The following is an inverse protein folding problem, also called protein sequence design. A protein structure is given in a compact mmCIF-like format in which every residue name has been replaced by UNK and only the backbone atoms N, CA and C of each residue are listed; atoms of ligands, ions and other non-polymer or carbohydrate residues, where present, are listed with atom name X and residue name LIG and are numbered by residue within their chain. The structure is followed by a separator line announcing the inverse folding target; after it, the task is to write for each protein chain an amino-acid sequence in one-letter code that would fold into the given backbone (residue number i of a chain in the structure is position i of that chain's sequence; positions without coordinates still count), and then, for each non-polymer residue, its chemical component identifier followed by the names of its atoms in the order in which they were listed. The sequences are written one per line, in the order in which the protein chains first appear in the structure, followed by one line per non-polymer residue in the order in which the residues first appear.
data_IF_855354191976
#
_entry.id   IF_855354191976
#
_cell.length_a   1.000
_cell.length_b   1.000
_cell.length_c   1.000
_cell.angle_alpha   90.00
_cell.angle_beta   90.00
_cell.angle_gamma   90.00
#
_symmetry.space_group_name_H-M   'P 1'
#
loop_
_entity.id
_entity.type
_entity.pdbx_description
1 polymer ?
#
# COMPACT_ATOMS: atom_id res chain seq x y z
N UNK A 1 -7.78 -8.31 15.24
CA UNK A 1 -8.22 -6.69 14.80
C UNK A 1 -9.08 -6.47 16.23
N UNK A 2 -8.97 -4.80 16.41
CA UNK A 2 -9.68 -4.52 17.94
C UNK A 2 -10.95 -4.27 17.07
N UNK A 3 -11.63 -2.86 16.31
CA UNK A 3 -12.86 -2.46 15.43
C UNK A 3 -12.41 -2.94 14.14
N UNK A 4 -13.80 -3.18 13.10
CA UNK A 4 -13.83 -3.08 11.64
C UNK A 4 -13.03 -1.89 10.69
N UNK A 5 -12.36 -1.32 11.07
CA UNK A 5 -11.52 -0.23 10.22
C UNK A 5 -10.30 -0.96 10.19
N UNK A 6 -9.79 -1.51 10.65
CA UNK A 6 -9.03 -2.48 10.59
C UNK A 6 -8.97 -3.95 10.04
N UNK A 7 -9.81 -4.19 9.23
CA UNK A 7 -10.29 -5.66 8.70
C UNK A 7 -9.41 -5.79 7.86
N UNK A 8 -8.63 -4.87 7.01
CA UNK A 8 -7.30 -5.35 6.09
C UNK A 8 -6.38 -6.08 6.28
N UNK A 9 -6.44 -5.88 7.77
CA UNK A 9 -5.07 -6.24 8.94
C UNK A 9 -5.30 -8.20 8.80
N UNK A 10 -6.30 -8.22 8.63
CA UNK A 10 -6.87 -9.98 8.67
C UNK A 10 -6.66 -10.34 6.80
N UNK A 11 -7.54 -9.73 6.30
CA UNK A 11 -7.78 -10.37 4.92
C UNK A 11 -6.38 -9.75 4.10
N UNK A 12 -5.67 -8.85 4.36
CA UNK A 12 -5.03 -8.69 3.07
C UNK A 12 -3.96 -9.08 3.32
N UNK A 13 -3.45 -9.31 4.89
CA UNK A 13 -2.85 -10.61 5.31
C UNK A 13 -2.53 -12.30 4.97
N UNK A 14 -4.40 -12.43 5.19
CA UNK A 14 -4.13 -13.88 4.41
C UNK A 14 -4.58 -14.08 3.15
N UNK A 15 -4.72 -12.89 2.40
CA UNK A 15 -4.52 -13.19 1.03
C UNK A 15 -3.00 -13.14 0.44
N UNK A 16 -2.31 -12.57 1.11
CA UNK A 16 -0.58 -12.71 0.83
C UNK A 16 0.14 -13.82 1.54
N UNK A 17 -0.69 -13.85 2.47
CA UNK A 17 0.18 -15.01 3.09
C UNK A 17 -0.20 -16.57 2.59
N UNK A 18 -1.32 -16.65 1.94
CA UNK A 18 -2.17 -17.65 0.59
C UNK A 18 -1.11 -17.88 -0.24
N UNK A 19 -0.70 -17.08 -0.92
CA UNK A 19 0.71 -16.83 -2.44
C UNK A 19 1.45 -16.82 -1.85
N UNK A 20 2.46 -16.57 -0.89
CA UNK A 20 3.71 -17.05 -0.35
C UNK A 20 3.69 -18.28 0.24
N UNK A 21 2.82 -18.90 1.01
CA UNK A 21 2.93 -20.46 1.00
C UNK A 21 2.69 -21.10 0.13
N UNK A 22 1.62 -21.12 -0.64
CA UNK A 22 1.78 -21.97 -1.95
C UNK A 22 2.83 -21.93 -2.53
N UNK A 23 3.96 -20.54 -2.64
CA UNK A 23 4.90 -20.54 -3.91
C UNK A 23 5.83 -21.20 -2.85
N UNK A 24 6.05 -21.40 -1.30
CA UNK A 24 6.97 -22.39 -0.83
C UNK A 24 6.65 -23.63 -0.99
N UNK A 25 5.68 -23.89 -0.80
CA UNK A 25 5.28 -25.32 -1.04
C UNK A 25 5.35 -26.36 -2.33
N UNK A 26 4.89 -25.01 -3.38
CA UNK A 26 4.86 -25.63 -5.03
C UNK A 26 5.70 -24.47 -5.94
N UNK A 27 6.98 -24.35 -5.81
CA UNK A 27 7.62 -23.62 -6.58
C UNK A 27 7.66 -23.15 -7.76
N UNK A 28 6.91 -24.46 -8.88
CA UNK A 28 7.21 -24.21 -10.13
C UNK A 28 5.81 -23.95 -10.05
N UNK A 29 4.96 -23.26 -9.53
CA UNK A 29 3.64 -22.65 -9.72
C UNK A 29 3.68 -21.39 -10.23
N UNK A 30 5.18 -20.72 -10.27
CA UNK A 30 5.34 -19.39 -10.19
C UNK A 30 4.10 -18.21 -9.61
N UNK A 31 3.95 -18.95 -8.22
CA UNK A 31 2.71 -18.48 -7.67
C UNK A 31 2.84 -16.81 -7.20
N UNK A 32 3.82 -16.22 -7.00
CA UNK A 32 4.20 -14.88 -6.89
C UNK A 32 3.62 -14.03 -8.84
N UNK A 33 3.93 -14.50 -9.55
CA UNK A 33 3.04 -14.19 -11.15
C UNK A 33 2.47 -14.00 -10.88
N UNK A 34 0.99 -15.30 -10.48
CA UNK A 34 0.34 -15.35 -10.69
C UNK A 34 -0.49 -13.93 -9.17
N UNK A 35 0.05 -13.99 -8.60
CA UNK A 35 -0.16 -12.43 -7.32
C UNK A 35 -0.35 -11.60 -8.11
N UNK A 36 0.41 -10.89 -8.87
CA UNK A 36 0.44 -9.44 -10.10
C UNK A 36 -0.51 -9.37 -10.54
N UNK A 37 -1.20 -11.11 -11.80
CA UNK A 37 -1.97 -10.65 -12.76
C UNK A 37 -3.25 -10.80 -11.91
N UNK A 38 -3.36 -11.79 -10.43
CA UNK A 38 -4.88 -12.10 -10.02
C UNK A 38 -5.44 -11.11 -8.92
N UNK A 39 -3.88 -10.65 -8.16
CA UNK A 39 -4.11 -9.68 -6.95
C UNK A 39 -4.03 -8.01 -7.12
N UNK A 40 -2.97 -7.95 -7.71
CA UNK A 40 -2.18 -6.33 -7.39
C UNK A 40 -3.29 -5.98 -9.18
N UNK A 41 -3.23 -6.39 -10.47
CA UNK A 41 -3.74 -5.66 -11.78
C UNK A 41 -5.40 -5.33 -10.98
N UNK A 42 -6.08 -6.34 -10.44
CA UNK A 42 -7.24 -6.13 -10.11
C UNK A 42 -7.61 -5.34 -8.76
N UNK A 43 -6.67 -5.00 -8.24
CA UNK A 43 -6.77 -3.84 -7.09
C UNK A 43 -6.49 -2.19 -7.50
N UNK A 44 -5.57 -2.42 -8.68
CA UNK A 44 -4.70 -1.04 -9.35
C UNK A 44 -6.34 -0.90 -10.05
N UNK A 45 -6.49 -1.72 -11.34
CA UNK A 45 -8.44 -1.55 -11.21
C UNK A 45 -9.54 -0.64 -10.76
N UNK A 46 -9.93 -1.20 -9.35
CA UNK A 46 -10.36 -0.81 -8.74
C UNK A 46 -10.03 0.60 -8.39
N UNK A 47 -9.55 0.83 -7.98
CA UNK A 47 -8.33 1.97 -7.06
C UNK A 47 -7.99 3.29 -8.06
N UNK A 48 -8.90 3.01 -9.53
CA UNK A 48 -8.41 3.83 -10.81
C UNK A 48 -9.82 4.40 -10.67
N UNK A 49 -10.47 4.15 -10.32
CA UNK A 49 -11.88 4.53 -10.01
C UNK A 49 -12.02 5.82 -8.89
N UNK A 50 -13.58 6.65 -8.97
CA UNK A 50 -12.93 7.95 -8.49
C UNK A 50 -13.79 7.37 -7.16
N UNK A 51 -14.61 6.62 -7.01
CA UNK A 51 -15.88 5.86 -6.32
C UNK A 51 -14.92 4.64 -5.25
N UNK A 52 -13.49 4.70 -5.21
CA UNK A 52 -12.36 4.05 -4.77
C UNK A 52 -12.65 4.56 -3.11
N UNK A 53 -11.99 3.63 -2.05
CA UNK A 53 -11.91 3.81 -0.71
C UNK A 53 -10.72 3.85 -0.27
N UNK A 54 -9.72 4.31 1.11
CA UNK A 54 -8.65 3.97 1.65
C UNK A 54 -8.62 2.60 2.18
N UNK A 55 -7.80 1.82 2.45
CA UNK A 55 -7.56 0.80 3.03
C UNK A 55 -8.41 0.63 4.48
N UNK A 56 -7.76 1.37 5.13
CA UNK A 56 -8.39 1.53 6.26
C UNK A 56 -9.43 2.56 6.37
N UNK A 57 -10.56 2.53 6.60
CA UNK A 57 -12.15 3.25 6.44
C UNK A 57 -12.65 3.24 8.06
N UNK A 58 -13.23 4.50 8.30
CA UNK A 58 -13.73 4.73 9.61
C UNK A 58 -15.10 4.29 9.60
N UNK A 59 -15.05 2.96 10.94
CA UNK A 59 -16.73 2.32 10.51
C UNK A 59 -17.22 2.53 11.48
N UNK A 60 -18.35 3.33 11.35
CA UNK A 60 -19.05 4.01 12.67
C UNK A 60 -20.43 3.28 12.67
N UNK A 61 -21.49 2.45 11.68
CA UNK A 61 -22.10 1.70 11.71
C UNK A 61 -21.81 0.43 10.89
N UNK A 62 -22.68 -0.47 12.26
CA UNK A 62 -22.27 -2.20 11.58
C UNK A 62 -23.18 -2.60 10.56
N UNK A 63 -24.00 -1.51 10.07
CA UNK A 63 -24.73 -1.61 8.48
C UNK A 63 -23.16 -1.26 7.05
N UNK A 64 -22.35 -0.93 7.78
CA UNK A 64 -21.23 -0.55 6.67
C UNK A 64 -19.83 -1.48 6.79
N UNK A 65 -20.10 -2.14 7.59
CA UNK A 65 -18.86 -3.33 7.88
C UNK A 65 -19.38 -4.46 6.21
N UNK A 66 -20.19 -4.77 5.92
CA UNK A 66 -20.37 -5.49 4.76
C UNK A 66 -19.58 -4.86 3.39
N UNK A 67 -19.74 -3.77 3.56
CA UNK A 67 -19.25 -3.13 2.25
C UNK A 67 -17.85 -2.79 1.89
N UNK A 68 -16.79 -3.47 3.52
CA UNK A 68 -15.39 -2.82 3.43
C UNK A 68 -14.60 -4.58 3.36
N UNK A 69 -15.69 -5.49 2.75
CA UNK A 69 -15.50 -7.23 2.51
C UNK A 69 -15.22 -6.83 1.09
N UNK A 70 -14.30 -6.01 0.79
CA UNK A 70 -13.97 -6.07 -0.59
C UNK A 70 -12.87 -6.06 -1.18
N UNK A 71 -12.74 -6.00 -3.08
CA UNK A 71 -11.20 -6.14 -3.74
C UNK A 71 -10.71 -5.02 -2.44
N UNK A 72 -10.61 -3.67 -2.27
CA UNK A 72 -9.69 -3.38 -1.54
C UNK A 72 -8.98 -3.65 -0.23
N UNK A 73 -9.79 -3.81 0.25
CA UNK A 73 -9.75 -4.61 2.15
C UNK A 73 -8.85 -6.09 1.79
N UNK A 74 -9.20 -6.39 1.00
CA UNK A 74 -8.29 -7.72 -0.15
C UNK A 74 -7.01 -7.76 -0.34
N UNK A 75 -7.23 -7.42 -2.17
CA UNK A 75 -6.19 -7.11 -2.93
C UNK A 75 -5.22 -5.92 -2.62
N UNK A 76 -6.08 -5.06 -2.58
CA UNK A 76 -5.26 -4.01 -2.00
C UNK A 76 -4.62 -3.95 -1.09
N UNK A 77 -5.32 -4.56 0.19
CA UNK A 77 -3.99 -4.98 1.37
C UNK A 77 -3.26 -5.86 1.32
N UNK A 78 -3.95 -6.83 0.01
CA UNK A 78 -2.28 -8.05 0.33
C UNK A 78 -1.19 -7.32 -0.46
N UNK A 79 -1.48 -6.26 -2.00
CA UNK A 79 -0.41 -5.96 -2.55
C UNK A 79 0.46 -4.92 -1.77
N UNK A 80 -0.01 -3.87 -0.67
CA UNK A 80 0.91 -3.46 0.12
C UNK A 80 1.74 -3.93 1.03
N UNK A 81 1.30 -5.37 1.38
CA UNK A 81 1.92 -5.70 2.55
C UNK A 81 2.85 -6.37 1.36
N UNK A 82 2.97 -6.75 0.12
CA UNK A 82 3.78 -7.31 -0.43
C UNK A 82 4.80 -6.35 -0.74
N UNK A 83 4.32 -5.13 -1.48
CA UNK A 83 5.14 -3.75 -1.19
C UNK A 83 5.95 -3.43 -0.52
N UNK A 84 5.61 -3.57 0.70
CA UNK A 84 6.02 -3.19 2.17
C UNK A 84 7.69 -4.69 2.51
N UNK A 85 7.33 -5.70 2.07
CA UNK A 85 8.38 -6.84 2.10
C UNK A 85 9.31 -6.41 1.01
N UNK A 86 9.03 -5.68 0.09
CA UNK A 86 10.01 -5.69 -0.90
C UNK A 86 10.86 -4.26 -0.53
N UNK A 87 10.15 -3.31 0.22
CA UNK A 87 10.75 -2.35 0.72
C UNK A 87 11.78 -2.53 2.05
N UNK A 88 11.02 -3.19 2.79
CA UNK A 88 11.80 -3.74 4.17
C UNK A 88 12.79 -4.90 3.77
N UNK A 89 12.58 -5.37 2.99
CA UNK A 89 13.46 -7.21 2.90
C UNK A 89 12.49 -7.51 3.69
N UNK A 90 12.77 -9.14 3.32
CA UNK A 90 12.24 -10.40 4.25
C UNK A 90 12.21 -11.11 5.59
N UNK A 91 13.77 -10.89 6.05
CA UNK A 91 13.68 -10.77 6.86
C UNK A 91 13.93 -9.87 7.71
N UNK A 92 13.46 -8.62 7.81
CA UNK A 92 13.46 -7.59 8.32
C UNK A 92 11.50 -7.72 8.70
N UNK A 93 10.57 -7.55 7.93
CA UNK A 93 9.22 -8.13 8.14
C UNK A 93 8.76 -9.37 8.68
N UNK A 94 9.79 -10.46 8.68
CA UNK A 94 9.49 -11.63 9.27
C UNK A 94 9.86 -11.00 10.58
N UNK A 95 10.51 -10.82 10.97
CA UNK A 95 11.09 -10.35 12.49
C UNK A 95 10.12 -9.69 13.20
N UNK A 96 9.77 -8.42 12.46
CA UNK A 96 8.62 -7.52 12.99
C UNK A 96 7.33 -7.76 13.10
N UNK A 97 6.64 -8.61 11.86
CA UNK A 97 5.62 -9.74 12.21
C UNK A 97 6.13 -10.98 13.21
N UNK A 98 6.78 -11.52 13.45
CA UNK A 98 6.99 -12.49 14.76
C UNK A 98 7.16 -11.40 16.03
N UNK A 99 7.32 -10.60 16.03
CA UNK A 99 7.33 -10.11 17.59
C UNK A 99 5.82 -9.45 17.63
N UNK A 100 4.75 -8.85 16.32
CA UNK A 100 3.58 -8.38 16.92
C UNK A 100 2.50 -8.97 17.01
N UNK A 101 3.05 -10.52 16.45
CA UNK A 101 2.00 -12.00 16.53
C UNK A 101 2.67 -12.15 18.05
N UNK A 102 3.29 -12.28 18.54
CA UNK A 102 3.26 -12.89 20.03
C UNK A 102 3.39 -12.03 21.24
N UNK A 103 3.09 -10.38 20.39
CA UNK A 103 2.69 -9.30 21.47
C UNK A 103 1.22 -9.43 21.63
N UNK A 104 0.68 -9.81 20.75
CA UNK A 104 -0.65 -9.52 21.08
C UNK A 104 -1.34 -10.95 20.15
N UNK A 105 -0.75 -11.81 21.27
CA UNK A 105 -1.20 -13.59 20.33
C UNK A 105 -2.66 -13.23 21.58
N UNK A 106 -3.62 -14.23 21.13
CA UNK A 106 -4.80 -14.26 22.04
C UNK A 106 -5.65 -12.66 22.82
N UNK A 107 -4.89 -11.69 22.27
CA UNK A 107 -5.76 -10.52 21.65
C UNK A 107 -6.40 -9.99 20.67
N UNK A 108 -6.41 -8.52 20.74
CA UNK A 108 -6.26 -7.74 19.32
C UNK A 108 -5.60 -6.80 19.73
N UNK A 109 -5.41 -6.32 18.31
CA UNK A 109 -4.44 -5.27 17.69
C UNK A 109 -4.95 -4.38 16.25
N UNK A 110 -4.53 -3.22 16.29
CA UNK A 110 -4.99 -2.12 15.44
C UNK A 110 -3.53 -1.96 14.80
N UNK A 111 -3.61 -1.37 13.65
CA UNK A 111 -2.80 -1.42 12.49
C UNK A 111 -1.45 -0.34 12.98
N UNK A 112 -1.80 0.39 14.17
CA UNK A 112 -0.59 1.29 14.32
C UNK A 112 0.25 0.24 15.53
N UNK A 113 -0.26 -0.62 15.70
CA UNK A 113 0.38 -1.81 16.46
C UNK A 113 1.65 -2.29 15.94
N UNK A 114 1.29 -3.11 14.15
CA UNK A 114 2.63 -3.66 13.24
C UNK A 114 2.90 -2.52 12.90
N UNK A 115 2.79 -1.20 12.45
CA UNK A 115 3.84 -0.08 12.43
C UNK A 115 5.26 -0.20 13.76
N UNK A 116 4.51 0.37 14.55
CA UNK A 116 5.40 -0.17 15.67
C UNK A 116 6.75 -0.95 15.61
N UNK A 117 6.02 -2.36 15.63
CA UNK A 117 6.72 -3.64 15.49
C UNK A 117 7.79 -3.54 14.40
N UNK A 118 7.31 -3.35 13.44
CA UNK A 118 7.69 -3.14 11.87
C UNK A 118 9.22 -2.09 11.96
N UNK A 119 8.81 -0.77 12.66
CA UNK A 119 9.67 0.00 12.64
C UNK A 119 11.22 -0.45 13.08
N UNK A 120 10.28 -0.96 14.63
CA UNK A 120 11.45 -1.52 15.71
C UNK A 120 12.65 -2.56 14.81
N UNK A 121 11.46 -3.80 14.28
CA UNK A 121 12.83 -4.30 13.30
C UNK A 121 13.68 -4.08 12.61
N UNK A 122 13.50 -2.65 12.28
CA UNK A 122 14.35 -1.80 11.55
C UNK A 122 15.50 -0.69 11.81
N UNK A 123 15.32 -1.61 13.29
CA UNK A 123 16.54 -0.55 14.25
C UNK A 123 16.16 1.22 14.53
N UNK A 124 14.79 0.94 14.46
CA UNK A 124 14.29 2.70 14.46
C UNK A 124 14.81 3.37 13.46
N UNK A 125 15.49 2.62 11.98
CA UNK A 125 15.72 3.35 10.82
C UNK A 125 14.84 3.97 9.89
N UNK A 126 13.60 3.30 9.82
CA UNK A 126 13.00 3.43 8.72
C UNK A 126 11.12 3.89 10.02
N UNK A 127 10.84 4.87 9.18
CA UNK A 127 9.15 5.42 10.03
C UNK A 127 8.18 4.47 9.26
N UNK A 128 7.93 3.30 9.61
CA UNK A 128 6.93 2.46 9.20
C UNK A 128 5.92 3.04 8.85
N UNK A 129 5.44 4.03 9.99
CA UNK A 129 4.08 4.44 10.10
C UNK A 129 3.39 5.42 9.50
N UNK A 130 4.87 6.11 9.08
CA UNK A 130 4.47 7.87 8.39
C UNK A 130 4.45 7.23 6.67
N UNK A 131 5.22 6.21 6.07
CA UNK A 131 5.38 5.49 5.35
C UNK A 131 4.00 5.04 4.56
N UNK A 132 3.49 4.37 5.74
CA UNK A 132 2.61 3.24 5.33
C UNK A 132 0.51 3.89 5.71
N UNK A 133 0.95 4.92 6.45
CA UNK A 133 -0.37 5.98 6.75
C UNK A 133 -0.88 6.48 5.33
N UNK A 134 0.46 6.83 4.42
CA UNK A 134 0.02 7.31 3.16
C UNK A 134 -0.48 6.24 1.87
N UNK A 135 -0.38 5.07 2.02
CA UNK A 135 -0.89 4.25 1.44
C UNK A 135 -2.33 3.17 2.00
N UNK A 136 -2.07 3.45 3.33
CA UNK A 136 -3.64 2.32 4.16
C UNK A 136 -4.98 3.87 4.12
N UNK A 137 -4.12 5.31 4.17
CA UNK A 137 -5.44 6.14 4.70
C UNK A 137 -5.85 6.97 3.50
N UNK A 138 -5.41 6.82 2.45
CA UNK A 138 -5.67 7.48 1.06
C UNK A 138 -6.26 6.36 0.01
N UNK A 139 -6.68 6.72 -0.50
CA UNK A 139 -7.75 5.83 -1.91
C UNK A 139 -6.93 5.93 -2.93
N UNK A 140 -6.52 5.31 -3.80
CA UNK A 140 -5.83 5.49 -5.44
C UNK A 140 -4.20 5.02 -5.24
N UNK A 141 -3.55 5.16 -6.40
CA UNK A 141 -2.35 5.21 -6.45
C UNK A 141 -1.35 6.23 -7.03
N UNK A 142 -0.19 6.55 -6.92
CA UNK A 142 0.57 7.54 -7.54
C UNK A 142 1.06 7.10 -8.84
N UNK A 143 0.57 8.08 -10.16
CA UNK A 143 1.17 8.81 -11.22
C UNK A 143 2.18 9.31 -11.01
N UNK A 144 3.57 8.53 -11.18
CA UNK A 144 4.73 9.36 -11.36
C UNK A 144 5.04 9.77 -12.77
N UNK A 145 4.78 11.07 -13.66
CA UNK A 145 5.33 11.77 -14.82
C UNK A 145 6.88 12.53 -14.24
N UNK A 146 7.78 12.09 -15.12
CA UNK A 146 8.70 12.62 -15.47
C UNK A 146 8.90 13.57 -16.30
N UNK A 147 9.29 14.56 -16.30
CA UNK A 147 9.16 16.11 -17.33
C UNK A 147 10.72 16.76 -17.36
N UNK A 148 11.34 16.73 -18.65
CA UNK A 148 12.37 17.04 -18.53
C UNK A 148 11.96 18.83 -19.04
N UNK A 149 12.58 19.92 -18.69
CA UNK A 149 12.21 20.97 -18.61
C UNK A 149 13.32 22.01 -17.70
N UNK A 150 13.17 23.31 -18.38
CA UNK A 150 13.69 24.13 -17.53
C UNK A 150 13.71 24.88 -16.02
N UNK A 151 14.42 24.58 -15.37
CA UNK A 151 14.10 24.47 -13.71
C UNK A 151 13.73 25.53 -13.56
N UNK A 152 15.43 27.00 -13.73
CA UNK A 152 14.64 27.94 -12.23
C UNK A 152 15.28 28.73 -12.94
N UNK A 153 15.96 28.83 -13.97
CA UNK A 153 16.55 29.71 -15.19
C UNK A 153 16.67 28.83 -16.54
N UNK A 154 16.87 29.43 -17.39
CA UNK A 154 16.99 29.17 -18.73
C UNK A 154 18.04 28.56 -19.25
N UNK A 155 18.95 28.56 -18.87
CA UNK A 155 20.49 28.13 -18.55
C UNK A 155 20.60 26.50 -17.78
N UNK A 156 19.99 26.34 -16.75
CA UNK A 156 19.94 24.81 -16.40
C UNK A 156 18.94 24.03 -16.52
N UNK A 157 19.32 22.76 -17.74
CA UNK A 157 18.25 21.84 -18.00
C UNK A 157 18.65 21.24 -16.88
N UNK A 158 17.48 20.45 -16.74
CA UNK A 158 17.17 18.99 -15.30
C UNK A 158 15.58 18.28 -15.55
N UNK A 159 15.48 17.87 -14.38
CA UNK A 159 14.56 16.84 -14.76
C UNK A 159 13.72 16.95 -13.76
N UNK A 160 12.51 16.99 -14.07
CA UNK A 160 10.85 17.17 -13.05
C UNK A 160 10.28 16.08 -12.68
N UNK A 161 10.02 16.01 -11.35
CA UNK A 161 8.97 14.50 -11.25
C UNK A 161 7.50 15.10 -10.73
N UNK A 162 6.81 15.06 -11.52
CA UNK A 162 5.25 15.57 -10.58
C UNK A 162 4.87 13.70 -10.43
N UNK A 163 4.19 13.94 -9.30
CA UNK A 163 3.21 13.27 -8.51
C UNK A 163 1.62 13.43 -8.48
N UNK A 164 1.10 12.71 -9.09
CA UNK A 164 -0.70 12.53 -8.82
C UNK A 164 -1.19 11.23 -8.78
N UNK A 165 -2.66 11.61 -8.41
CA UNK A 165 -3.55 10.17 -8.46
C UNK A 165 -3.57 9.98 -9.99
N UNK A 166 -3.30 8.38 -9.82
CA UNK A 166 -3.94 7.85 -11.16
C UNK A 166 -5.29 7.48 -11.04
N UNK A 167 -5.73 8.14 -12.21
CA UNK A 167 -7.44 7.82 -12.19
C UNK A 167 -7.95 7.42 -13.60
N UNK A 168 -8.59 6.09 -13.76
CA UNK A 168 -8.83 5.52 -15.00
C UNK A 168 -10.18 6.32 -16.18
N UNK A 169 -10.36 7.31 -15.39
CA UNK A 169 -11.51 8.69 -16.27
C UNK A 169 -10.78 9.58 -16.26
N UNK A 170 -10.27 10.01 -17.89
CA UNK A 170 -10.25 11.20 -18.31
C UNK A 170 -10.79 12.75 -17.73
N UNK A 171 -12.15 12.35 -17.99
CA UNK A 171 -12.72 13.22 -17.28
C UNK A 171 -12.85 13.70 -15.62
N UNK A 172 -12.96 12.83 -14.97
CA UNK A 172 -12.47 12.92 -13.31
C UNK A 172 -11.02 13.74 -13.14
N UNK A 173 -9.80 13.28 -13.94
CA UNK A 173 -8.46 13.45 -14.22
C UNK A 173 -8.39 15.20 -14.23
N UNK A 174 -9.05 15.89 -14.68
CA UNK A 174 -9.08 17.76 -14.89
C UNK A 174 -9.49 18.04 -13.48
N UNK A 175 -10.14 17.58 -12.48
CA UNK A 175 -11.19 18.61 -11.79
C UNK A 175 -10.56 18.66 -10.11
N UNK A 176 -9.75 17.57 -9.96
CA UNK A 176 -9.10 17.30 -8.66
C UNK A 176 -8.11 16.68 -8.33
N UNK A 177 -6.86 17.58 -8.81
CA UNK A 177 -5.54 16.67 -8.71
C UNK A 177 -4.22 17.81 -7.82
N UNK A 178 -4.48 17.36 -6.59
CA UNK A 178 -2.63 18.18 -6.09
C UNK A 178 -1.80 17.27 -6.51
N UNK A 179 -1.33 17.98 -7.00
CA UNK A 179 -0.12 17.54 -7.51
C UNK A 179 1.36 17.69 -6.85
N UNK A 180 1.98 16.97 -6.08
CA UNK A 180 3.82 17.04 -5.94
C UNK A 180 4.50 17.75 -7.17
N UNK A 181 5.39 18.29 -7.28
CA UNK A 181 6.57 18.88 -8.53
C UNK A 181 7.64 19.07 -7.58
N UNK A 182 8.84 17.97 -7.68
CA UNK A 182 9.86 18.08 -7.18
C UNK A 182 11.35 18.14 -8.34
N UNK A 183 11.75 18.86 -8.53
CA UNK A 183 12.91 19.18 -9.26
C UNK A 183 14.43 18.81 -9.14
N UNK A 184 15.09 18.51 -10.01
CA UNK A 184 16.56 17.93 -10.22
C UNK A 184 17.08 18.62 -11.02
N UNK A 185 18.31 19.28 -10.43
CA UNK A 185 19.55 19.38 -11.68
C UNK A 185 20.00 18.04 -12.41
N UNK A 186 20.19 18.27 -13.90
CA UNK A 186 20.82 17.29 -14.51
C UNK A 186 22.41 17.50 -13.58
N UNK A 187 22.98 16.64 -13.10
CA UNK A 187 24.29 16.59 -13.02
C UNK A 187 25.34 16.26 -14.22
#
# INVERSE_FOLDING_TARGET
MQWWNDLWLNEGFASWMEYKGVSHTQPDWAMMDQFWAKVVLPALHLDSLASSHPVSVPVKDPKEIEAIFDTISYKKGSSIIHMLENYLGEDVLRTGLTEYLNKHKFGNAVTKDLWKSLTKATSNKVNVEAIMNTWTLQMGYPLITFMKGDLIDKHTQGWCVKQSRFLSSAQVRNKHLSSKIICFNAA
#
